data_IF_279922689314
#
_entry.id   IF_279922689314
#
_cell.length_a   1.000
_cell.length_b   1.000
_cell.length_c   1.000
_cell.angle_alpha   90.00
_cell.angle_beta   90.00
_cell.angle_gamma   90.00
#
_symmetry.space_group_name_H-M   'P 1'
#
loop_
_entity.id
_entity.type
_entity.pdbx_description
1 polymer ?
#
# COMPACT_ATOMS: atom_id res chain seq x y z
N UNK A 1 -18.64 -14.78 -6.78
CA UNK A 1 -18.07 -14.21 -5.40
C UNK A 1 -17.88 -12.96 -4.65
N UNK A 2 -17.93 -12.54 -3.81
CA UNK A 2 -18.08 -11.23 -3.66
C UNK A 2 -17.18 -10.45 -3.98
N UNK A 3 -17.27 -9.40 -4.66
CA UNK A 3 -15.90 -8.49 -5.03
C UNK A 3 -15.05 -7.91 -3.36
N UNK A 4 -15.91 -7.65 -2.45
CA UNK A 4 -15.92 -7.00 -1.30
C UNK A 4 -14.77 -7.75 -0.99
N UNK A 5 -14.71 -9.64 -0.70
CA UNK A 5 -13.29 -10.74 -0.26
C UNK A 5 -12.29 -10.49 -0.84
N UNK A 6 -12.24 -10.08 -2.48
CA UNK A 6 -11.07 -10.11 -2.74
C UNK A 6 -10.10 -8.52 -2.70
N UNK A 7 -10.96 -7.55 -2.99
CA UNK A 7 -10.64 -6.14 -1.66
C UNK A 7 -10.48 -6.37 -0.74
N UNK A 8 -10.61 -6.86 0.23
CA UNK A 8 -10.77 -7.06 1.73
C UNK A 8 -9.11 -7.60 1.89
N UNK A 9 -8.59 -8.72 0.75
CA UNK A 9 -7.61 -9.48 0.74
C UNK A 9 -6.28 -8.53 0.51
N UNK A 10 -6.76 -7.98 -0.93
CA UNK A 10 -5.70 -7.11 -1.52
C UNK A 10 -5.21 -5.49 -0.30
N UNK A 11 -6.56 -5.33 0.54
CA UNK A 11 -6.14 -4.08 0.86
C UNK A 11 -5.20 -4.16 2.17
N UNK A 12 -5.65 -5.42 2.42
CA UNK A 12 -4.17 -6.26 3.57
C UNK A 12 -2.73 -6.40 2.95
N UNK A 13 -2.62 -6.97 2.22
CA UNK A 13 -1.62 -6.85 1.37
C UNK A 13 -1.19 -6.07 0.70
N UNK A 14 -1.69 -5.03 0.71
CA UNK A 14 -1.16 -3.56 0.21
C UNK A 14 -0.72 -3.02 2.10
N UNK A 15 -2.21 -3.16 2.73
CA UNK A 15 -1.17 -2.22 4.25
C UNK A 15 0.05 -3.01 4.46
N UNK A 16 -0.14 -4.24 4.69
CA UNK A 16 1.01 -4.90 5.62
C UNK A 16 2.33 -4.75 4.79
N UNK A 17 2.80 -4.19 3.01
CA UNK A 17 3.88 -3.76 1.97
C UNK A 17 4.05 -2.55 2.69
N UNK A 18 3.26 -1.58 2.63
CA UNK A 18 3.28 -0.16 3.10
C UNK A 18 3.97 -0.15 4.59
N UNK A 19 3.50 -0.80 5.48
CA UNK A 19 3.94 -1.02 6.76
C UNK A 19 5.33 -1.11 6.60
N UNK A 20 6.10 -2.60 6.63
CA UNK A 20 6.88 -3.25 5.81
C UNK A 20 7.98 -1.79 5.31
N UNK A 21 7.45 -1.40 4.55
CA UNK A 21 8.52 -0.71 3.44
C UNK A 21 8.73 0.87 4.43
N UNK A 22 7.43 1.45 5.31
CA UNK A 22 7.91 2.51 6.02
C UNK A 22 9.00 2.23 7.11
N UNK A 23 9.04 0.91 8.03
CA UNK A 23 9.25 0.37 8.98
C UNK A 23 11.21 0.18 8.50
N UNK A 24 11.09 0.26 7.39
CA UNK A 24 12.81 -0.59 6.45
C UNK A 24 13.31 1.00 6.32
N UNK A 25 12.61 1.88 5.89
CA UNK A 25 12.84 3.21 6.14
C UNK A 25 13.31 4.18 6.85
N UNK A 26 13.07 3.30 8.41
CA UNK A 26 13.11 3.89 9.76
C UNK A 26 12.06 5.47 10.35
N UNK A 27 11.02 5.08 9.47
CA UNK A 27 9.97 6.11 9.50
C UNK A 27 8.82 5.55 10.10
N UNK A 28 8.20 6.89 10.79
CA UNK A 28 6.89 6.17 11.96
C UNK A 28 5.58 6.91 10.92
N UNK A 29 4.84 6.51 11.87
CA UNK A 29 3.33 6.38 11.25
C UNK A 29 3.04 7.91 11.34
N UNK A 30 3.42 8.95 12.34
CA UNK A 30 3.16 10.03 12.37
C UNK A 30 4.06 10.92 11.07
N UNK A 31 5.19 10.25 11.08
CA UNK A 31 5.94 11.07 9.68
C UNK A 31 5.43 10.59 8.40
N UNK A 32 4.87 9.83 7.96
CA UNK A 32 4.30 9.45 7.07
C UNK A 32 3.13 10.37 7.11
N UNK A 33 2.45 10.45 7.98
CA UNK A 33 0.67 11.42 7.75
C UNK A 33 0.80 12.21 7.61
N UNK A 34 2.13 13.40 8.30
CA UNK A 34 2.37 14.27 8.16
C UNK A 34 2.87 15.03 6.55
N UNK A 35 3.69 14.44 5.95
CA UNK A 35 3.92 14.20 4.90
C UNK A 35 2.70 14.01 3.80
N UNK A 36 1.57 13.78 4.21
CA UNK A 36 0.44 13.28 3.49
C UNK A 36 -0.72 14.24 3.84
N UNK A 37 -0.20 14.86 4.82
CA UNK A 37 -1.24 16.17 5.43
C UNK A 37 -2.91 14.99 6.08
N UNK A 38 -2.29 13.82 6.34
CA UNK A 38 -3.49 13.40 7.38
C UNK A 38 -3.21 12.54 8.67
N UNK A 39 -3.60 12.22 9.06
CA UNK A 39 -3.88 12.02 10.70
C UNK A 39 -2.91 10.85 11.00
N UNK A 40 -2.15 10.33 11.96
CA UNK A 40 -1.60 9.06 11.94
C UNK A 40 -2.24 7.75 12.22
N UNK A 41 -4.04 8.52 12.75
CA UNK A 41 -4.80 7.15 12.48
C UNK A 41 -5.22 6.58 11.24
N UNK A 42 -5.21 7.74 10.23
CA UNK A 42 -5.48 7.48 9.05
C UNK A 42 -4.37 5.99 8.76
N UNK A 43 -2.87 6.35 8.34
CA UNK A 43 -2.01 5.81 8.32
C UNK A 43 -2.09 4.17 8.65
N UNK A 44 -2.09 4.40 9.93
CA UNK A 44 -2.56 2.87 11.05
C UNK A 44 -3.80 2.40 10.40
N UNK A 45 -4.81 2.78 10.14
CA UNK A 45 -5.93 2.06 9.35
C UNK A 45 -5.51 1.64 7.55
N UNK A 46 -4.88 2.74 6.96
CA UNK A 46 -4.39 1.91 5.80
C UNK A 46 -3.20 0.86 6.04
N UNK A 47 -2.69 0.75 7.39
CA UNK A 47 -1.21 -0.29 7.31
C UNK A 47 -1.94 -1.50 7.64
N UNK A 48 -3.67 -1.32 8.59
CA UNK A 48 -4.36 -1.87 8.67
C UNK A 48 -5.21 -3.45 8.18
N UNK A 49 -5.24 -1.86 7.08
CA UNK A 49 -5.95 -3.12 5.83
C UNK A 49 -7.25 -2.61 5.44
N UNK A 50 -7.38 -1.69 6.34
CA UNK A 50 -9.18 -1.24 6.24
C UNK A 50 -9.68 -0.30 5.34
N UNK A 51 -8.69 0.11 4.16
CA UNK A 51 -9.07 1.22 3.35
C UNK A 51 -8.47 0.28 2.12
N UNK A 52 -9.36 0.58 1.17
CA UNK A 52 -9.39 -0.02 -0.14
C UNK A 52 -8.84 1.18 -1.08
N UNK A 53 -7.39 1.11 -1.40
CA UNK A 53 -6.69 2.28 -1.64
C UNK A 53 -6.86 2.02 -3.55
N UNK A 54 -7.08 3.20 -4.28
CA UNK A 54 -6.95 3.51 -5.27
C UNK A 54 -5.29 3.36 -5.48
N UNK A 55 -4.80 2.82 -6.76
CA UNK A 55 -3.75 3.00 -7.35
C UNK A 55 -2.55 4.77 -7.28
N UNK A 56 -3.89 5.54 -7.77
CA UNK A 56 -3.54 6.84 -7.37
C UNK A 56 -3.26 6.86 -6.40
N UNK A 57 -3.94 6.79 -5.01
CA UNK A 57 -3.82 6.55 -3.29
C UNK A 57 -2.46 6.05 -3.15
N UNK A 58 -2.18 4.96 -3.16
CA UNK A 58 -0.79 4.19 -3.14
C UNK A 58 0.35 4.78 -3.20
N UNK A 59 0.48 5.39 -5.10
CA UNK A 59 1.32 6.15 -5.56
C UNK A 59 1.56 7.60 -4.81
N UNK A 60 0.09 8.21 -4.27
CA UNK A 60 0.75 9.32 -3.57
C UNK A 60 1.34 9.32 -1.99
N UNK A 61 0.98 7.88 -1.50
CA UNK A 61 1.80 7.57 0.21
C UNK A 61 3.50 7.23 -0.44
N UNK A 62 3.49 6.64 -1.14
CA UNK A 62 4.86 5.89 -1.68
C UNK A 62 5.36 7.10 -1.86
N UNK A 63 5.18 8.13 -2.73
CA UNK A 63 5.41 9.63 -2.56
C UNK A 63 6.54 10.51 -1.87
N UNK A 64 4.99 10.47 -0.62
CA UNK A 64 5.45 10.95 0.61
C UNK A 64 6.86 9.93 1.21
N UNK A 65 7.57 8.80 0.81
CA UNK A 65 8.06 8.52 1.35
C UNK A 65 9.05 8.73 0.60
N UNK A 66 9.13 9.05 -0.43
CA UNK A 66 10.26 9.67 -1.62
C UNK A 66 10.55 8.40 -2.66
N UNK A 67 9.37 7.46 -2.51
CA UNK A 67 9.54 5.97 -3.79
C UNK A 67 8.60 6.36 -4.69
N UNK A 68 8.80 5.47 -5.59
CA UNK A 68 7.87 5.00 -7.13
C UNK A 68 7.06 3.94 -6.87
N UNK A 69 6.40 3.62 -7.44
CA UNK A 69 5.47 2.36 -7.20
C UNK A 69 5.78 1.42 -8.79
N UNK A 70 5.79 0.22 -9.10
CA UNK A 70 5.39 -0.40 -9.70
C UNK A 70 4.94 -1.60 -9.95
N UNK A 71 3.84 -1.71 -11.00
CA UNK A 71 2.44 -3.12 -11.06
C UNK A 71 3.02 -4.31 -11.97
N UNK A 72 2.63 -5.40 -11.09
CA UNK A 72 3.17 -5.98 -12.50
C UNK A 72 2.13 -7.40 -12.23
N UNK A 73 1.59 -8.33 -13.21
CA UNK A 73 0.70 -8.86 -13.17
C UNK A 73 1.63 -10.15 -12.64
N UNK A 74 0.68 -11.13 -12.19
CA UNK A 74 1.54 -12.59 -11.75
C UNK A 74 0.63 -14.24 -12.38
N UNK A 75 0.98 -14.84 -12.95
CA UNK A 75 0.49 -15.98 -13.00
C UNK A 75 -0.28 -17.11 -12.22
N UNK A 76 -1.17 -17.47 -11.73
CA UNK A 76 -1.51 -18.26 -10.74
C UNK A 76 -0.11 -19.31 -10.04
N UNK A 77 0.44 -19.85 -10.92
CA UNK A 77 2.13 -20.72 -10.24
C UNK A 77 2.85 -19.24 -9.93
N UNK A 78 2.80 -17.90 -9.59
CA UNK A 78 3.69 -16.99 -8.92
C UNK A 78 4.48 -16.48 -10.09
N UNK A 79 4.51 -16.83 -11.34
CA UNK A 79 5.18 -16.40 -12.07
C UNK A 79 5.14 -14.99 -12.47
N UNK A 80 5.86 -13.75 -13.14
CA UNK A 80 5.57 -12.74 -13.52
C UNK A 80 5.16 -12.95 -14.84
N UNK A 81 4.40 -12.18 -15.27
CA UNK A 81 4.31 -11.30 -16.82
C UNK A 81 4.89 -10.68 -17.06
N UNK A 82 6.03 -10.50 -17.93
CA UNK A 82 6.51 -9.36 -18.29
C UNK A 82 6.11 -8.82 -19.15
N UNK A 83 6.65 -7.48 -18.98
CA UNK A 83 5.63 -6.06 -20.19
C UNK A 83 6.94 -6.40 -21.10
N UNK A 84 6.46 -5.91 -22.66
CA UNK A 84 7.46 -5.61 -23.45
C UNK A 84 7.22 -3.76 -23.55
#
# INVERSE_FOLDING_TARGET
MPRTAVSEIHAKVVGRELRGTRRALGLTQAEVARRLDASPSYVAAIEAGRHNLTLGQIANIANAMRLGVSVSFIRPDGTRVLSE
#
